data_IF_421921681222
#
_entry.id   IF_421921681222
#
_cell.length_a   1.000
_cell.length_b   1.000
_cell.length_c   1.000
_cell.angle_alpha   90.00
_cell.angle_beta   90.00
_cell.angle_gamma   90.00
#
_symmetry.space_group_name_H-M   'P 1'
#
loop_
_entity.id
_entity.type
_entity.pdbx_description
1 polymer ?
#
# COMPACT_ATOMS: atom_id res chain seq x y z
N UNK A 1 -14.92 54.85 30.79
CA UNK A 1 -14.10 53.43 30.96
C UNK A 1 -14.60 52.38 30.46
N UNK A 2 -15.72 52.01 29.70
CA UNK A 2 -16.17 50.77 29.24
C UNK A 2 -15.64 50.61 27.65
N UNK A 3 -15.93 52.08 26.91
CA UNK A 3 -15.17 51.75 25.33
C UNK A 3 -13.73 51.52 25.13
N UNK A 4 -13.28 51.87 25.89
CA UNK A 4 -11.54 51.47 25.55
C UNK A 4 -11.30 50.16 26.13
N UNK A 5 -12.18 49.21 27.07
CA UNK A 5 -11.76 48.11 27.04
C UNK A 5 -12.64 46.66 26.48
N UNK A 6 -13.75 47.39 25.51
CA UNK A 6 -14.37 46.85 24.18
C UNK A 6 -13.18 47.25 23.38
N UNK A 7 -12.74 48.11 22.94
CA UNK A 7 -11.43 48.39 21.67
C UNK A 7 -10.57 47.55 22.00
N UNK A 8 -10.02 47.02 23.31
CA UNK A 8 -8.78 45.87 23.70
C UNK A 8 -9.38 44.60 23.42
N UNK A 9 -10.76 44.53 23.91
CA UNK A 9 -10.96 42.97 23.70
C UNK A 9 -11.33 42.71 22.05
N UNK A 10 -11.82 43.33 20.94
CA UNK A 10 -12.01 43.58 19.92
C UNK A 10 -10.70 43.57 19.10
N UNK A 11 -9.51 44.10 19.84
CA UNK A 11 -8.20 43.80 19.03
C UNK A 11 -7.49 42.67 19.27
N UNK A 12 -8.07 42.21 20.94
CA UNK A 12 -7.18 40.50 21.62
C UNK A 12 -8.26 39.46 20.14
N UNK A 13 -9.35 39.70 20.12
CA UNK A 13 -10.06 38.30 19.16
C UNK A 13 -9.49 38.84 17.67
N UNK A 14 -9.17 39.63 16.86
CA UNK A 14 -9.00 39.83 15.74
C UNK A 14 -7.18 39.25 15.77
N UNK A 15 -6.50 39.45 16.75
CA UNK A 15 -4.96 39.00 16.89
C UNK A 15 -5.45 37.61 17.05
N UNK A 16 -6.09 36.88 17.88
CA UNK A 16 -6.61 35.70 18.19
C UNK A 16 -6.69 34.69 16.86
N UNK A 17 -7.73 35.67 15.96
CA UNK A 17 -8.15 35.12 14.53
C UNK A 17 -7.31 35.27 13.50
N UNK A 18 -6.41 36.37 13.17
CA UNK A 18 -5.19 36.21 12.93
C UNK A 18 -4.07 35.39 13.25
N UNK A 19 -4.05 34.74 14.46
CA UNK A 19 -2.73 33.78 14.67
C UNK A 19 -3.45 32.46 14.36
N UNK A 20 -4.71 32.02 14.52
CA UNK A 20 -5.45 31.35 14.07
C UNK A 20 -5.45 31.26 12.24
N UNK A 21 -5.17 32.30 11.36
CA UNK A 21 -5.52 32.21 10.12
C UNK A 21 -4.24 32.29 8.98
N UNK A 22 -3.01 32.70 10.26
CA UNK A 22 -1.89 32.27 10.04
C UNK A 22 -1.46 30.92 10.57
N UNK A 23 -2.39 29.82 10.10
CA UNK A 23 -2.29 28.41 9.46
C UNK A 23 -1.14 28.71 7.92
N UNK A 24 -0.05 28.54 7.57
CA UNK A 24 0.50 29.09 6.28
C UNK A 24 -0.63 27.61 5.56
N UNK A 25 -1.67 28.42 4.72
CA UNK A 25 -2.09 27.66 3.60
C UNK A 25 -0.78 27.12 2.57
N UNK A 26 -0.14 26.17 2.96
CA UNK A 26 0.91 25.11 2.27
C UNK A 26 -0.27 23.89 1.76
N UNK A 27 -1.63 24.47 0.81
CA UNK A 27 -2.27 23.49 0.43
C UNK A 27 -2.06 23.36 -1.22
N UNK A 28 -0.20 24.30 -1.22
CA UNK A 28 -0.07 24.38 -3.27
C UNK A 28 1.31 23.79 -2.84
N UNK A 29 1.90 22.87 -1.49
CA UNK A 29 3.47 22.24 -2.42
C UNK A 29 3.20 20.90 -2.06
N UNK A 30 2.65 20.11 -2.84
CA UNK A 30 2.55 18.57 -3.04
C UNK A 30 4.95 18.17 -3.24
N UNK A 31 5.16 19.36 -2.54
CA UNK A 31 6.72 18.65 -2.39
C UNK A 31 7.19 17.61 -1.19
N UNK A 32 7.78 17.16 -1.87
CA UNK A 32 7.82 15.48 -1.17
C UNK A 32 8.56 15.56 0.70
N UNK A 33 7.12 15.40 1.31
CA UNK A 33 7.90 14.34 2.25
C UNK A 33 8.93 13.60 2.16
N UNK A 34 9.76 13.74 2.66
CA UNK A 34 10.95 12.32 2.72
C UNK A 34 10.58 11.27 2.86
N UNK A 35 9.16 10.48 3.46
CA UNK A 35 8.24 9.96 2.97
C UNK A 35 7.87 9.61 1.62
N UNK A 36 7.45 10.36 0.88
CA UNK A 36 6.81 10.21 -0.54
C UNK A 36 7.93 9.66 -1.36
N UNK A 37 8.92 9.67 -1.09
CA UNK A 37 10.81 9.46 -2.34
C UNK A 37 10.66 7.85 -1.33
N UNK A 38 9.86 7.51 -0.07
CA UNK A 38 10.21 6.38 0.47
C UNK A 38 9.36 5.12 -0.09
N UNK A 39 8.09 6.01 -0.20
CA UNK A 39 6.97 4.92 -0.69
C UNK A 39 6.95 4.98 -2.26
N UNK A 40 7.67 5.89 -2.80
CA UNK A 40 7.77 5.35 -4.24
C UNK A 40 8.92 4.79 -4.40
N UNK A 41 9.80 4.46 -3.99
CA UNK A 41 11.31 3.58 -3.88
C UNK A 41 10.58 2.35 -3.45
N UNK A 42 9.64 2.09 -2.56
CA UNK A 42 9.17 0.61 -1.78
C UNK A 42 8.32 0.47 -2.91
N UNK A 43 7.44 0.85 -3.33
CA UNK A 43 6.40 0.26 -4.36
C UNK A 43 7.00 -0.11 -6.05
N UNK A 44 8.03 1.11 -6.06
CA UNK A 44 8.86 0.22 -7.89
C UNK A 44 9.78 -0.77 -7.55
N UNK A 45 9.97 -0.93 -6.32
CA UNK A 45 10.59 -2.48 -5.77
C UNK A 45 9.65 -3.62 -5.41
N UNK A 46 8.68 -3.20 -4.49
CA UNK A 46 7.16 -4.42 -4.58
C UNK A 46 7.07 -4.65 -6.33
N UNK A 47 6.73 -3.77 -7.22
CA UNK A 47 6.48 -3.82 -8.74
C UNK A 47 7.88 -5.06 -9.36
N UNK A 48 9.03 -4.87 -8.89
CA UNK A 48 9.89 -5.12 -9.22
C UNK A 48 9.62 -6.91 -8.99
N UNK A 49 9.54 -7.16 -7.72
CA UNK A 49 9.24 -8.51 -6.79
C UNK A 49 8.17 -9.02 -7.55
N UNK A 50 6.76 -8.37 -8.02
CA UNK A 50 6.06 -8.90 -8.80
C UNK A 50 5.86 -8.97 -10.49
N UNK A 51 6.95 -8.67 -10.25
CA UNK A 51 7.84 -8.93 -12.30
C UNK A 51 8.48 -10.53 -11.83
N UNK A 52 9.29 -9.91 -11.09
CA UNK A 52 10.02 -11.37 -10.76
C UNK A 52 9.33 -12.97 -10.58
N UNK A 53 8.07 -12.64 -9.88
CA UNK A 53 7.66 -13.83 -9.41
C UNK A 53 6.50 -14.37 -10.82
N UNK A 54 5.98 -13.33 -11.42
CA UNK A 54 5.35 -13.61 -13.12
C UNK A 54 6.54 -14.14 -13.49
N UNK A 55 7.69 -14.07 -13.58
CA UNK A 55 8.60 -14.89 -14.82
C UNK A 55 8.83 -16.03 -13.88
N UNK A 56 8.91 -16.71 -12.51
CA UNK A 56 8.64 -17.45 -12.03
C UNK A 56 7.58 -18.36 -12.23
N UNK A 57 6.20 -17.41 -12.34
CA UNK A 57 5.35 -18.55 -12.69
C UNK A 57 5.28 -19.07 -13.98
N UNK A 58 5.85 -18.50 -15.16
CA UNK A 58 6.62 -18.64 -17.03
C UNK A 58 7.07 -19.75 -16.36
N UNK A 59 7.96 -20.10 -15.80
CA UNK A 59 9.42 -21.09 -15.46
C UNK A 59 8.51 -22.66 -14.87
N UNK A 60 7.39 -22.47 -14.17
CA UNK A 60 6.14 -23.25 -13.36
C UNK A 60 7.27 -23.32 -11.95
N UNK A 61 7.84 -22.19 -11.48
CA UNK A 61 8.97 -22.39 -10.47
C UNK A 61 7.74 -21.49 -9.04
N UNK A 62 6.95 -22.55 -8.83
CA UNK A 62 5.65 -22.13 -8.42
C UNK A 62 5.87 -21.46 -6.54
N UNK A 63 6.97 -22.30 -6.16
CA UNK A 63 7.29 -22.06 -4.51
C UNK A 63 8.10 -20.34 -4.38
N UNK A 64 9.20 -20.40 -5.85
CA UNK A 64 9.84 -18.98 -5.73
C UNK A 64 8.91 -17.65 -6.15
N UNK A 65 7.69 -18.26 -7.41
CA UNK A 65 6.86 -17.20 -7.38
C UNK A 65 5.93 -16.64 -6.14
N UNK A 66 5.43 -17.60 -5.32
CA UNK A 66 5.14 -17.28 -4.32
C UNK A 66 5.74 -16.38 -3.69
N UNK A 67 7.25 -17.45 -3.04
CA UNK A 67 8.23 -15.92 -2.06
C UNK A 67 8.60 -14.59 -2.99
N UNK A 68 8.56 -14.37 -4.54
CA UNK A 68 8.39 -13.12 -5.12
C UNK A 68 7.04 -12.10 -4.59
N UNK A 69 6.18 -13.07 -4.72
CA UNK A 69 5.12 -12.15 -4.11
C UNK A 69 4.74 -11.86 -3.00
N UNK A 70 5.20 -12.56 -2.04
CA UNK A 70 5.39 -12.24 -0.14
C UNK A 70 6.07 -11.50 -0.32
N UNK A 71 7.55 -11.11 -0.97
CA UNK A 71 8.75 -10.57 -0.78
C UNK A 71 7.63 -9.14 -1.21
N UNK A 72 6.97 -8.91 -2.39
CA UNK A 72 6.20 -7.44 -3.35
C UNK A 72 5.35 -7.37 -2.33
N UNK A 73 4.54 -7.83 -0.75
CA UNK A 73 3.04 -7.58 -0.39
C UNK A 73 4.57 -7.12 1.37
N UNK A 74 5.30 -7.48 1.40
CA UNK A 74 6.05 -7.33 2.32
C UNK A 74 6.22 -5.82 2.43
N UNK A 75 6.98 -5.35 0.64
CA UNK A 75 7.13 -4.78 0.36
C UNK A 75 6.50 -3.03 0.10
N UNK A 76 5.63 -3.30 -0.43
CA UNK A 76 4.12 -2.44 -0.62
C UNK A 76 2.64 -3.25 -0.18
N UNK A 77 2.49 -3.27 1.63
CA UNK A 77 0.95 -3.70 1.58
C UNK A 77 0.18 -3.35 1.44
N UNK A 78 -0.26 -2.65 0.14
CA UNK A 78 -1.53 -2.08 -0.69
C UNK A 78 -1.23 -2.64 -2.11
N UNK A 79 0.21 -3.32 -2.49
CA UNK A 79 -0.14 -3.96 -3.56
C UNK A 79 -1.19 -4.80 -3.93
N UNK A 80 -2.31 -4.32 -4.97
CA UNK A 80 -3.68 -5.13 -5.29
C UNK A 80 -2.77 -6.45 -6.30
N UNK A 81 -1.12 -6.38 -6.97
CA UNK A 81 -0.88 -7.15 -8.12
C UNK A 81 -0.65 -8.30 -6.96
N UNK A 82 0.04 -7.65 -6.22
CA UNK A 82 0.75 -9.35 -5.24
C UNK A 82 -0.55 -10.18 -4.62
N UNK A 83 -1.10 -9.38 -4.14
CA UNK A 83 -2.31 -9.95 -3.37
C UNK A 83 -3.20 -11.17 -4.71
N UNK A 84 -3.05 -10.36 -5.91
CA UNK A 84 -4.38 -11.05 -6.96
C UNK A 84 -3.39 -12.42 -7.34
N UNK A 85 -1.91 -12.29 -8.09
CA UNK A 85 -0.86 -13.53 -8.04
C UNK A 85 -0.96 -14.16 -7.01
N UNK A 86 -0.81 -13.79 -5.46
CA UNK A 86 -0.81 -15.13 -4.24
C UNK A 86 -2.06 -15.86 -4.44
N UNK A 87 -3.58 -15.22 -4.73
CA UNK A 87 -4.53 -16.14 -5.06
C UNK A 87 -5.00 -16.53 -6.02
N UNK A 88 -4.39 -16.38 -7.08
CA UNK A 88 -4.23 -17.01 -7.84
C UNK A 88 -3.45 -18.43 -8.06
N UNK A 89 -2.07 -18.09 -7.58
CA UNK A 89 -1.13 -19.07 -7.21
C UNK A 89 -1.70 -20.33 -6.37
N UNK A 90 -2.29 -19.89 -5.11
CA UNK A 90 -3.29 -20.57 -4.58
C UNK A 90 -4.42 -21.45 -4.26
N UNK A 91 -5.05 -20.61 -5.23
CA UNK A 91 -6.31 -21.15 -6.20
C UNK A 91 -5.65 -22.47 -6.95
N UNK A 92 -4.65 -22.37 -7.54
CA UNK A 92 -4.16 -23.41 -8.72
C UNK A 92 -4.00 -24.67 -8.13
N UNK A 93 -3.23 -24.32 -6.42
CA UNK A 93 -2.43 -25.53 -5.94
C UNK A 93 -3.81 -25.91 -5.43
N UNK A 94 -4.91 -25.34 -4.94
CA UNK A 94 -5.68 -26.44 -4.05
C UNK A 94 -6.61 -26.89 -5.34
N UNK A 95 -6.93 -26.50 -6.73
CA UNK A 95 -7.10 -27.39 -7.89
C UNK A 95 -5.98 -28.48 -7.51
N UNK A 96 -4.94 -28.60 -7.62
CA UNK A 96 -4.04 -29.34 -8.28
C UNK A 96 -4.16 -30.63 -7.07
N UNK A 97 -4.32 -30.48 -5.84
CA UNK A 97 -4.53 -31.30 -5.07
C UNK A 97 -5.61 -31.68 -4.72
N UNK A 98 -6.85 -31.23 -4.90
CA UNK A 98 -7.92 -31.99 -5.26
C UNK A 98 -7.98 -32.84 -6.85
N UNK A 99 -7.08 -32.45 -7.55
CA UNK A 99 -6.78 -33.69 -8.83
C UNK A 99 -6.07 -34.57 -8.33
N UNK A 100 -5.09 -34.38 -7.83
CA UNK A 100 -4.24 -35.39 -7.26
C UNK A 100 -4.65 -36.89 -6.59
N UNK A 101 -5.85 -35.97 -5.16
CA UNK A 101 -6.62 -37.02 -4.93
C UNK A 101 -7.75 -37.47 -5.33
N UNK A 102 -8.09 -37.05 -6.60
CA UNK A 102 -9.55 -37.79 -7.15
C UNK A 102 -8.54 -39.22 -8.30
N UNK A 103 -6.78 -38.71 -8.66
CA UNK A 103 -6.25 -39.78 -9.34
C UNK A 103 -5.97 -41.11 -8.57
N UNK A 104 -5.53 -40.80 -7.39
CA UNK A 104 -5.40 -41.51 -6.44
C UNK A 104 -6.39 -42.69 -6.36
N UNK A 105 -7.91 -41.84 -6.07
CA UNK A 105 -8.86 -43.09 -5.78
C UNK A 105 -9.45 -43.43 -7.18
N UNK A 106 -9.04 -43.35 -8.46
CA UNK A 106 -9.12 -43.86 -9.68
C UNK A 106 -8.29 -45.08 -9.78
N UNK A 107 -6.97 -44.73 -9.35
CA UNK A 107 -6.08 -46.23 -9.29
C UNK A 107 -5.98 -47.04 -8.07
N UNK A 108 -6.76 -46.76 -7.32
CA UNK A 108 -6.65 -47.67 -6.16
C UNK A 108 -8.91 -48.64 -6.17
N UNK A 109 -8.75 -48.33 -7.65
CA UNK A 109 -10.11 -49.35 -7.31
C UNK A 109 -9.84 -50.20 -8.61
#
# INVERSE_FOLDING_TARGET
MKRLFFDNLKILIILFFLVSQNLPLICLAKEGSPENSQISITRESAKKMVREGINFLILEQYKKAEESFIQAKSLDPYSEEAYNFLGLLYFQQGLFEKTKDMFNRATFT
#
